data_IF_713620433384
#
_entry.id   IF_713620433384
#
_cell.length_a   1.000
_cell.length_b   1.000
_cell.length_c   1.000
_cell.angle_alpha   90.00
_cell.angle_beta   90.00
_cell.angle_gamma   90.00
#
_symmetry.space_group_name_H-M   'P 1'
#
loop_
_entity.id
_entity.type
_entity.pdbx_description
1 polymer ?
#
# COMPACT_ATOMS: atom_id res chain seq x y z
N UNK A 1 34.30 8.72 14.49
CA UNK A 1 33.25 8.21 14.07
C UNK A 1 32.85 8.09 12.57
N UNK A 2 32.50 6.60 12.17
CA UNK A 2 32.42 5.96 11.02
C UNK A 2 31.12 6.53 10.17
N UNK A 3 31.83 7.16 9.79
CA UNK A 3 30.74 7.65 8.01
C UNK A 3 31.09 6.79 7.14
N UNK A 4 29.74 6.15 7.14
CA UNK A 4 29.38 4.72 6.29
C UNK A 4 28.43 5.72 5.39
N UNK A 5 29.54 5.34 3.48
CA UNK A 5 28.86 6.16 2.75
C UNK A 5 26.77 5.84 2.50
N UNK A 6 26.85 4.97 2.91
CA UNK A 6 25.08 3.87 2.49
C UNK A 6 24.26 4.63 3.96
N UNK A 7 23.56 5.20 3.99
CA UNK A 7 22.34 5.85 5.18
C UNK A 7 22.11 4.62 5.64
N UNK A 8 21.48 4.72 6.15
CA UNK A 8 20.41 3.16 6.66
C UNK A 8 19.21 2.72 5.75
N UNK A 9 19.26 1.84 5.12
CA UNK A 9 18.31 1.26 4.05
C UNK A 9 16.64 1.68 4.71
N UNK A 10 16.00 1.94 3.97
CA UNK A 10 14.55 2.17 4.08
C UNK A 10 14.30 0.57 4.62
N UNK A 11 12.72 1.08 5.88
CA UNK A 11 12.59 -0.18 5.77
C UNK A 11 11.61 -0.64 5.03
N UNK A 12 12.01 -2.30 5.13
CA UNK A 12 11.38 -3.29 3.88
C UNK A 12 10.51 -4.16 5.11
N UNK A 13 10.27 -3.84 6.10
CA UNK A 13 9.17 -5.30 6.66
C UNK A 13 8.18 -4.99 5.89
N UNK A 14 7.94 -6.44 5.93
CA UNK A 14 6.45 -6.31 4.84
C UNK A 14 5.16 -6.62 5.56
N UNK A 15 5.02 -5.95 5.18
CA UNK A 15 3.07 -5.69 5.77
C UNK A 15 1.96 -6.51 5.95
N UNK A 16 1.46 -7.20 6.51
CA UNK A 16 0.46 -8.39 6.38
C UNK A 16 -0.95 -7.47 6.40
N UNK A 17 -1.98 -7.21 4.93
CA UNK A 17 -3.25 -6.07 5.12
C UNK A 17 -4.03 -7.13 5.20
N UNK A 18 -4.72 -7.47 5.95
CA UNK A 18 -5.95 -8.42 5.95
C UNK A 18 -6.95 -7.63 5.41
N UNK A 19 -7.88 -7.56 4.79
CA UNK A 19 -9.10 -7.05 4.06
C UNK A 19 -10.66 -8.23 3.72
N UNK A 20 -11.53 -7.34 4.26
CA UNK A 20 -13.15 -8.16 3.95
C UNK A 20 -13.59 -7.43 2.33
N UNK A 21 -13.69 -8.14 1.25
CA UNK A 21 -14.53 -8.13 -0.15
C UNK A 21 -15.98 -8.58 -0.30
N UNK A 22 -17.02 -7.92 -0.60
CA UNK A 22 -18.09 -8.39 -1.30
C UNK A 22 -18.09 -9.34 -2.40
N UNK A 23 -18.92 -10.39 -2.46
CA UNK A 23 -19.20 -11.42 -3.16
C UNK A 23 -18.62 -10.99 -4.51
N UNK A 24 -19.28 -10.28 -4.59
CA UNK A 24 -19.00 -9.80 -6.48
C UNK A 24 -17.70 -9.26 -6.78
N UNK A 25 -17.31 -8.36 -5.97
CA UNK A 25 -15.61 -8.19 -6.33
C UNK A 25 -15.02 -9.24 -6.01
N UNK A 26 -15.36 -10.49 -5.21
CA UNK A 26 -14.30 -11.70 -5.28
C UNK A 26 -14.14 -12.57 -6.11
N UNK A 27 -15.54 -12.44 -7.20
CA UNK A 27 -15.65 -12.95 -8.82
C UNK A 27 -14.85 -12.24 -9.66
N UNK A 28 -15.07 -10.72 -9.67
CA UNK A 28 -14.45 -10.18 -10.78
C UNK A 28 -12.55 -10.41 -10.56
N UNK A 29 -12.71 -10.30 -9.35
CA UNK A 29 -10.82 -11.00 -8.94
C UNK A 29 -10.54 -12.27 -9.28
N UNK A 30 -11.25 -13.40 -8.85
CA UNK A 30 -10.74 -14.06 -9.32
C UNK A 30 -10.80 -14.04 -11.36
N UNK A 31 -12.00 -13.93 -12.33
CA UNK A 31 -12.11 -14.11 -13.42
C UNK A 31 -10.47 -12.91 -13.99
N UNK A 32 -10.36 -11.46 -13.71
CA UNK A 32 -9.03 -10.98 -13.85
C UNK A 32 -7.91 -11.70 -13.73
N UNK A 33 -7.82 -12.72 -12.80
CA UNK A 33 -6.58 -13.65 -12.37
C UNK A 33 -6.89 -14.61 -13.52
N UNK A 34 -7.79 -15.00 -13.74
CA UNK A 34 -7.83 -16.08 -15.25
C UNK A 34 -7.62 -15.69 -15.96
N UNK A 35 -8.20 -14.35 -16.86
CA UNK A 35 -8.09 -13.78 -17.80
C UNK A 35 -6.18 -13.65 -18.07
N UNK A 36 -5.71 -12.91 -16.72
CA UNK A 36 -4.08 -12.77 -16.99
C UNK A 36 -3.20 -14.01 -16.95
N UNK A 37 -3.64 -14.94 -16.76
CA UNK A 37 -3.41 -16.52 -16.73
C UNK A 37 -3.18 -17.12 -18.20
N UNK A 38 -4.54 -16.61 -18.68
CA UNK A 38 -4.54 -16.94 -20.42
C UNK A 38 -3.53 -15.72 -21.28
N UNK A 39 -3.64 -14.00 -20.73
CA UNK A 39 -2.97 -13.50 -21.38
C UNK A 39 -0.92 -14.00 -21.26
N UNK A 40 -1.13 -14.04 -20.14
CA UNK A 40 0.85 -14.26 -19.86
C UNK A 40 1.40 -15.92 -19.75
N UNK A 41 0.34 -16.58 -19.70
CA UNK A 41 0.60 -18.33 -19.60
C UNK A 41 0.87 -18.13 -17.70
N UNK A 42 1.12 -17.12 -16.96
CA UNK A 42 1.38 -17.09 -15.82
C UNK A 42 0.02 -17.37 -14.40
N UNK A 43 0.52 -18.48 -13.66
CA UNK A 43 -1.12 -18.40 -12.94
C UNK A 43 -0.50 -18.01 -11.66
N UNK A 44 -0.95 -16.81 -11.25
CA UNK A 44 -1.00 -15.41 -10.28
C UNK A 44 -1.99 -15.85 -9.63
N UNK A 45 -2.03 -16.30 -7.92
CA UNK A 45 -3.37 -15.84 -7.27
C UNK A 45 -3.84 -14.69 -6.83
N UNK A 46 -5.05 -13.98 -6.84
CA UNK A 46 -5.50 -12.79 -6.48
C UNK A 46 -4.93 -11.99 -5.56
N UNK A 47 -4.55 -12.62 -4.29
CA UNK A 47 -3.41 -12.21 -3.30
C UNK A 47 -2.19 -11.33 -3.79
N UNK A 48 -1.59 -12.19 -5.01
CA UNK A 48 -0.34 -12.10 -5.54
C UNK A 48 -0.36 -10.59 -6.23
N UNK A 49 -1.84 -10.88 -7.02
CA UNK A 49 -2.24 -9.72 -8.18
C UNK A 49 -2.19 -8.14 -7.22
N UNK A 50 -3.14 -8.17 -6.10
CA UNK A 50 -3.55 -7.13 -5.64
C UNK A 50 -2.29 -6.29 -5.25
N UNK A 51 -1.20 -6.13 -4.91
CA UNK A 51 -0.36 -5.31 -4.46
C UNK A 51 0.11 -4.34 -5.79
N UNK A 52 0.42 -5.35 -6.68
CA UNK A 52 0.17 -4.09 -8.32
C UNK A 52 -0.82 -3.89 -8.88
N UNK A 53 -2.17 -4.34 -8.78
CA UNK A 53 -3.29 -3.64 -8.88
C UNK A 53 -3.25 -2.56 -8.26
N UNK A 54 -3.00 -2.29 -6.58
CA UNK A 54 -2.96 -1.43 -5.89
C UNK A 54 -1.99 -0.24 -5.65
N UNK A 55 -0.74 -0.71 -6.26
CA UNK A 55 0.53 -0.01 -6.99
C UNK A 55 -0.10 0.84 -8.29
N UNK A 56 -0.62 -0.14 -9.38
CA UNK A 56 -1.03 0.62 -10.33
C UNK A 56 -2.24 1.98 -9.82
N UNK A 57 -3.12 1.62 -9.87
CA UNK A 57 -4.14 2.82 -8.61
C UNK A 57 -3.43 3.91 -8.30
N UNK A 58 -2.88 3.57 -7.26
CA UNK A 58 -2.34 4.68 -6.70
C UNK A 58 -1.60 5.84 -7.71
N UNK A 59 -0.86 5.21 -8.41
CA UNK A 59 0.06 5.73 -9.79
C UNK A 59 -0.72 6.27 -10.33
N UNK A 60 -2.40 5.84 -11.14
CA UNK A 60 -2.70 6.38 -12.30
C UNK A 60 -3.88 7.73 -11.06
N UNK A 61 -3.51 7.50 -9.71
CA UNK A 61 -4.83 8.70 -9.19
C UNK A 61 -4.17 10.03 -9.31
N UNK A 62 -4.01 10.91 -10.16
CA UNK A 62 -3.95 12.30 -10.29
C UNK A 62 -4.00 13.15 -9.17
N UNK A 63 -5.19 12.94 -8.69
CA UNK A 63 -5.44 13.36 -7.21
C UNK A 63 -4.94 13.32 -6.14
N UNK A 64 -4.46 12.12 -6.03
CA UNK A 64 -3.71 11.61 -5.07
C UNK A 64 -2.47 12.18 -5.04
N UNK A 65 -2.34 12.11 -6.49
CA UNK A 65 -0.82 12.50 -6.59
C UNK A 65 -0.59 13.96 -6.31
N UNK A 66 -1.10 14.73 -6.53
CA UNK A 66 -1.42 16.49 -6.49
C UNK A 66 -1.69 16.50 -4.62
N UNK A 67 -2.50 15.73 -4.32
CA UNK A 67 -2.10 16.00 -2.84
C UNK A 67 -1.02 15.23 -1.72
N UNK A 68 -0.22 14.27 -2.33
CA UNK A 68 0.99 14.30 -2.06
C UNK A 68 2.03 15.28 -2.05
N UNK A 69 2.05 15.81 -3.16
CA UNK A 69 2.82 16.96 -3.52
C UNK A 69 2.82 18.37 -2.90
N UNK A 70 1.32 18.47 -2.62
CA UNK A 70 1.20 19.50 -1.21
C UNK A 70 1.10 19.00 -0.25
N UNK A 71 1.64 18.26 0.18
CA UNK A 71 1.76 17.20 1.77
C UNK A 71 0.90 17.36 2.81
N UNK A 72 -0.40 17.05 1.78
CA UNK A 72 -1.72 16.91 2.56
C UNK A 72 -1.81 15.42 3.36
N UNK A 73 -1.31 14.46 2.31
CA UNK A 73 -1.42 12.81 2.37
C UNK A 73 -0.71 12.45 3.33
N UNK A 74 0.72 13.01 4.08
CA UNK A 74 1.73 12.88 5.22
C UNK A 74 1.06 13.66 6.75
N UNK A 75 0.73 14.77 6.21
CA UNK A 75 0.43 15.52 7.77
C UNK A 75 -0.53 14.60 8.55
N UNK A 76 -1.23 14.19 8.18
CA UNK A 76 -2.61 13.84 9.11
C UNK A 76 -2.05 12.19 9.53
N UNK A 77 -0.75 11.15 9.24
CA UNK A 77 0.03 10.32 9.99
C UNK A 77 0.35 11.02 11.23
N UNK A 78 1.39 12.22 11.10
CA UNK A 78 2.36 12.38 12.05
C UNK A 78 1.42 13.29 13.23
N UNK A 79 0.45 13.84 12.85
CA UNK A 79 -0.30 13.99 14.11
C UNK A 79 -0.98 13.40 14.65
N UNK A 80 -2.05 12.16 14.81
CA UNK A 80 -1.98 11.54 15.75
C UNK A 80 -1.08 10.85 16.61
N UNK A 81 -0.03 10.88 16.19
CA UNK A 81 1.20 10.25 16.87
C UNK A 81 1.43 11.33 17.79
N UNK A 82 1.46 12.33 18.05
CA UNK A 82 1.54 13.15 18.79
C UNK A 82 0.62 13.01 20.19
N UNK A 83 -0.79 13.05 19.83
CA UNK A 83 -2.12 13.05 20.38
C UNK A 83 -2.15 11.93 21.81
N UNK A 84 -1.50 10.92 21.51
CA UNK A 84 -1.69 9.71 22.35
C UNK A 84 -0.73 9.46 23.23
N UNK A 85 0.66 10.18 23.32
CA UNK A 85 1.57 10.84 24.21
C UNK A 85 1.08 10.88 25.36
N UNK A 86 0.10 12.02 25.62
CA UNK A 86 -0.05 13.07 26.72
C UNK A 86 -1.12 12.48 27.13
N UNK A 87 -1.73 11.45 27.66
CA UNK A 87 -2.44 10.98 28.71
C UNK A 87 -2.19 9.60 29.65
N UNK A 88 -0.97 9.38 29.70
CA UNK A 88 -0.05 8.30 30.85
C UNK A 88 0.80 9.40 32.04
N UNK A 89 0.05 10.00 32.30
CA UNK A 89 0.76 10.70 33.48
C UNK A 89 -0.14 11.45 34.23
N UNK A 90 -1.21 10.95 34.74
CA UNK A 90 -1.68 11.19 36.22
C UNK A 90 -1.55 9.92 37.41
#
# INVERSE_FOLDING_TARGET
MANLKLGKLPDRTPLKITITVSADLSQELNAYAALYRQTYGESETVAELIPFMLAGFLDGDRAFAKARKEGLATASISDESRSLKASDSE
#
